data_IF_771540237107
#
_entry.id   IF_771540237107
#
_cell.length_a   1.000
_cell.length_b   1.000
_cell.length_c   1.000
_cell.angle_alpha   90.00
_cell.angle_beta   90.00
_cell.angle_gamma   90.00
#
_symmetry.space_group_name_H-M   'P 1'
#
loop_
_entity.id
_entity.type
_entity.pdbx_description
1 polymer ?
#
# COMPACT_ATOMS: atom_id res chain seq x y z
N UNK A 1 -0.58 14.46 -20.27
CA UNK A 1 -0.71 13.91 -19.50
C UNK A 1 -0.65 12.48 -18.93
N UNK A 2 -2.03 12.45 -19.69
CA UNK A 2 -2.21 11.17 -19.63
C UNK A 2 -2.31 10.16 -21.55
N UNK A 3 -1.93 9.13 -20.95
CA UNK A 3 -1.63 8.93 -22.63
C UNK A 3 -3.49 7.98 -22.92
N UNK A 4 -4.01 8.77 -23.41
CA UNK A 4 -5.39 8.34 -23.92
C UNK A 4 -5.91 7.49 -24.45
N UNK A 5 -4.86 6.74 -24.47
CA UNK A 5 -5.19 5.25 -25.34
C UNK A 5 -5.06 4.25 -24.46
N UNK A 6 -4.86 4.62 -23.06
CA UNK A 6 -4.95 3.32 -22.23
C UNK A 6 -6.20 3.21 -21.15
N UNK A 7 -6.90 4.07 -21.13
CA UNK A 7 -8.28 3.81 -20.31
C UNK A 7 -8.94 5.99 -20.46
N UNK A 8 -10.32 5.37 -20.31
CA UNK A 8 -11.40 6.52 -20.43
C UNK A 8 -10.82 7.71 -19.23
N UNK A 9 -11.25 9.13 -19.72
CA UNK A 9 -10.80 10.23 -18.19
C UNK A 9 -11.35 9.94 -17.26
N UNK A 10 -12.88 9.47 -17.60
CA UNK A 10 -14.07 9.04 -16.52
C UNK A 10 -12.94 7.93 -15.68
N UNK A 11 -12.72 6.86 -16.08
CA UNK A 11 -11.88 5.73 -14.98
C UNK A 11 -10.74 6.56 -14.73
N UNK A 12 -9.84 7.44 -15.34
CA UNK A 12 -9.01 8.49 -14.89
C UNK A 12 -9.10 9.17 -13.32
N UNK A 13 -10.66 10.03 -13.31
CA UNK A 13 -11.09 10.92 -12.59
C UNK A 13 -11.50 9.64 -11.22
N UNK A 14 -12.31 8.83 -11.35
CA UNK A 14 -12.87 7.87 -10.39
C UNK A 14 -11.28 6.99 -9.58
N UNK A 15 -10.28 6.87 -10.55
CA UNK A 15 -9.21 6.35 -9.80
C UNK A 15 -8.26 7.61 -9.14
N UNK A 16 -8.17 8.52 -9.17
CA UNK A 16 -7.75 9.74 -8.41
C UNK A 16 -8.50 9.93 -7.57
N UNK A 17 -9.79 10.14 -7.29
CA UNK A 17 -10.35 10.13 -6.13
C UNK A 17 -10.93 9.30 -5.30
N UNK A 18 -10.33 7.98 -5.61
CA UNK A 18 -10.58 6.66 -4.82
C UNK A 18 -9.10 6.89 -4.35
N UNK A 19 -8.37 7.50 -4.95
CA UNK A 19 -6.25 7.19 -4.00
C UNK A 19 -6.33 8.28 -3.62
N UNK A 20 -7.36 9.62 -3.67
CA UNK A 20 -7.39 10.65 -2.53
C UNK A 20 -8.09 10.16 -1.45
N UNK A 21 -9.80 9.27 -1.60
CA UNK A 21 -10.29 9.14 -0.73
C UNK A 21 -9.71 8.45 0.42
N UNK A 22 -8.67 7.02 0.09
CA UNK A 22 -8.07 6.02 0.90
C UNK A 22 -6.82 7.03 1.58
N UNK A 23 -6.25 8.06 0.89
CA UNK A 23 -5.06 8.80 1.49
C UNK A 23 -5.37 9.50 2.67
N UNK A 24 -6.49 10.02 2.77
CA UNK A 24 -7.28 10.89 3.38
C UNK A 24 -7.48 10.23 4.89
N UNK A 25 -8.32 8.75 4.42
CA UNK A 25 -8.73 8.15 5.30
C UNK A 25 -7.33 7.56 6.37
N UNK A 26 -6.81 6.81 5.31
CA UNK A 26 -5.14 6.37 6.03
C UNK A 26 -4.44 7.48 6.92
N UNK A 27 -4.16 8.31 6.58
CA UNK A 27 -3.77 9.70 6.88
C UNK A 27 -4.20 10.25 8.66
N UNK A 28 -5.56 10.03 8.11
CA UNK A 28 -6.46 10.63 9.73
C UNK A 28 -7.11 9.31 10.42
N UNK A 29 -7.60 7.92 10.03
CA UNK A 29 -7.68 6.94 11.04
C UNK A 29 -6.73 6.23 11.38
N UNK A 30 -5.63 6.50 10.33
CA UNK A 30 -4.42 4.78 10.49
C UNK A 30 -5.26 3.32 10.17
N UNK A 31 -6.06 3.22 9.36
CA UNK A 31 -6.91 2.47 9.16
C UNK A 31 -7.58 2.08 7.98
N UNK A 32 -7.69 1.40 6.88
CA UNK A 32 -8.47 1.14 6.00
C UNK A 32 -9.65 0.10 6.03
N UNK A 33 -10.53 1.19 5.99
CA UNK A 33 -12.13 0.08 6.15
C UNK A 33 -12.52 -0.46 4.99
N UNK A 34 -13.47 -1.85 5.28
CA UNK A 34 -13.61 -2.36 4.49
C UNK A 34 -14.61 -2.10 3.25
N UNK A 35 -15.48 -1.59 3.48
CA UNK A 35 -16.36 -0.73 2.69
C UNK A 35 -15.32 0.18 0.88
N UNK A 36 -14.17 0.44 1.65
CA UNK A 36 -13.32 1.30 0.95
C UNK A 36 -13.09 0.08 0.15
N UNK A 37 -12.22 -1.13 0.68
CA UNK A 37 -11.54 -2.35 0.15
C UNK A 37 -12.45 -2.58 -1.28
N UNK A 38 -13.54 -3.34 -1.09
CA UNK A 38 -14.31 -3.86 -1.51
C UNK A 38 -15.05 -2.50 -3.04
N UNK A 39 -15.07 -1.50 -2.63
CA UNK A 39 -15.47 -0.07 -3.56
C UNK A 39 -13.85 -0.34 -4.78
N UNK A 40 -12.76 -0.11 -4.17
CA UNK A 40 -11.46 -0.75 -4.78
C UNK A 40 -11.39 -1.31 -5.58
N UNK A 41 -11.82 -2.91 -5.15
CA UNK A 41 -11.94 -4.37 -5.71
C UNK A 41 -12.61 -4.26 -7.03
N UNK A 42 -13.80 -3.66 -6.78
CA UNK A 42 -14.76 -3.46 -8.18
C UNK A 42 -13.63 -2.88 -9.37
N UNK A 43 -13.58 -1.44 -8.64
CA UNK A 43 -12.76 -0.63 -9.73
C UNK A 43 -11.33 -0.97 -9.93
N UNK A 44 -10.81 -1.58 -9.83
CA UNK A 44 -9.54 -2.03 -9.91
C UNK A 44 -9.34 -3.32 -10.77
N UNK A 45 -10.66 -4.43 -10.30
CA UNK A 45 -11.06 -5.19 -11.11
C UNK A 45 -11.28 -4.91 -12.61
N UNK A 46 -12.22 -4.05 -12.53
CA UNK A 46 -12.51 -3.61 -13.88
C UNK A 46 -11.94 -3.10 -14.73
N UNK A 47 -10.95 -2.37 -14.12
CA UNK A 47 -10.11 -1.62 -14.85
C UNK A 47 -8.52 -2.70 -15.64
N UNK A 48 -8.52 -3.53 -14.47
CA UNK A 48 -7.00 -4.40 -14.55
C UNK A 48 -7.62 -5.31 -15.94
N UNK A 49 -8.85 -5.64 -15.51
CA UNK A 49 -9.69 -6.80 -16.85
C UNK A 49 -9.32 -5.68 -18.17
N UNK A 50 -9.68 -4.13 -18.45
CA UNK A 50 -9.63 -3.75 -19.27
C UNK A 50 -8.05 -3.29 -20.03
N UNK A 51 -7.03 -3.33 -19.25
CA UNK A 51 -5.69 -3.27 -19.03
C UNK A 51 -4.73 -4.55 -19.45
N UNK A 52 -4.90 -5.58 -18.89
CA UNK A 52 -4.38 -6.86 -18.94
C UNK A 52 -4.90 -8.15 -19.02
N UNK A 53 -6.36 -7.88 -19.28
CA UNK A 53 -6.62 -9.07 -19.36
C UNK A 53 -7.47 -10.25 -18.00
N UNK A 54 -7.89 -10.82 -17.75
CA UNK A 54 -8.56 -11.12 -16.24
C UNK A 54 -7.63 -12.03 -15.65
N UNK A 55 -6.54 -13.11 -16.14
CA UNK A 55 -5.72 -13.81 -15.91
C UNK A 55 -4.39 -12.94 -15.19
N UNK A 56 -3.80 -11.82 -15.90
CA UNK A 56 -2.87 -11.57 -15.36
C UNK A 56 -3.05 -10.10 -14.09
N UNK A 57 -4.58 -9.58 -14.15
CA UNK A 57 -5.38 -9.13 -13.30
C UNK A 57 -5.70 -9.85 -12.15
N UNK A 58 -5.98 -11.04 -11.94
CA UNK A 58 -6.03 -11.68 -11.22
C UNK A 58 -4.97 -12.43 -10.40
N UNK A 59 -3.89 -12.55 -11.15
CA UNK A 59 -2.79 -12.99 -10.70
C UNK A 59 -1.92 -12.10 -9.80
N UNK A 60 -2.13 -10.38 -10.44
CA UNK A 60 -1.50 -9.51 -9.55
C UNK A 60 -2.18 -8.75 -8.42
N UNK A 61 -3.97 -8.97 -8.60
CA UNK A 61 -4.24 -9.27 -6.70
C UNK A 61 -4.01 -10.01 -6.05
N UNK A 62 -3.74 -11.08 -6.62
CA UNK A 62 -3.72 -12.47 -5.84
C UNK A 62 -2.13 -12.69 -4.97
N UNK A 63 -1.25 -11.85 -5.77
CA UNK A 63 0.33 -11.78 -5.83
C UNK A 63 0.43 -10.68 -5.06
N UNK A 64 -0.15 -9.50 -5.20
CA UNK A 64 -0.06 -8.19 -3.91
C UNK A 64 -0.43 -8.38 -2.70
N UNK A 65 -1.90 -9.43 -2.85
CA UNK A 65 -2.48 -9.86 -1.33
C UNK A 65 -1.11 -10.87 -0.36
N UNK A 66 -0.92 -11.69 -1.57
CA UNK A 66 0.10 -12.40 -0.95
C UNK A 66 1.55 -12.05 -0.52
N UNK A 67 2.24 -11.59 -1.32
CA UNK A 67 3.22 -10.67 -1.00
C UNK A 67 3.13 -10.00 0.17
N UNK A 68 2.33 -9.38 0.67
CA UNK A 68 1.92 -8.17 1.57
C UNK A 68 1.65 -8.87 2.89
N UNK A 69 0.98 -9.90 2.59
CA UNK A 69 0.38 -10.91 3.95
C UNK A 69 1.66 -11.61 4.57
N UNK A 70 2.83 -11.93 3.69
CA UNK A 70 3.93 -12.34 4.20
C UNK A 70 4.79 -11.59 4.87
N UNK A 71 4.84 -9.71 4.23
CA UNK A 71 5.80 -9.27 4.73
C UNK A 71 4.88 -8.78 6.40
N UNK A 72 3.66 -8.67 6.53
CA UNK A 72 2.73 -8.64 7.65
C UNK A 72 3.03 -9.79 8.17
N UNK A 73 2.90 -10.64 8.56
CA UNK A 73 3.04 -12.25 9.41
C UNK A 73 4.98 -12.13 9.60
N UNK A 74 5.76 -11.70 8.59
CA UNK A 74 7.33 -11.88 8.50
C UNK A 74 7.64 -10.60 9.30
N UNK A 75 7.18 -9.51 9.18
CA UNK A 75 7.60 -8.61 9.66
C UNK A 75 7.13 -8.22 11.75
N UNK A 76 5.45 -9.28 11.74
CA UNK A 76 5.20 -9.36 13.17
C UNK A 76 5.77 -10.26 13.95
N UNK A 77 6.70 -11.10 12.95
CA UNK A 77 7.58 -12.57 13.62
C UNK A 77 8.55 -11.69 14.22
N UNK A 78 9.31 -11.12 13.51
CA UNK A 78 10.61 -10.14 13.06
C UNK A 78 10.76 -9.61 14.72
N UNK A 79 9.56 -8.28 14.53
CA UNK A 79 9.52 -7.39 15.86
C UNK A 79 9.18 -7.76 17.17
N UNK A 80 8.49 -9.23 17.06
CA UNK A 80 8.26 -9.72 18.05
C UNK A 80 9.49 -10.32 18.96
N UNK A 81 10.42 -11.31 17.87
CA UNK A 81 12.02 -11.45 17.71
C UNK A 81 12.67 -10.59 18.46
N UNK A 82 12.92 -9.09 18.28
CA UNK A 82 13.93 -8.05 18.49
C UNK A 82 13.08 -7.86 20.03
N UNK A 83 11.97 -7.42 20.05
CA UNK A 83 11.17 -7.19 21.35
C UNK A 83 11.95 -7.89 22.58
N UNK A 84 11.95 -8.97 22.10
CA UNK A 84 11.94 -10.14 23.01
C UNK A 84 13.57 -10.31 23.55
N UNK A 85 14.23 -10.03 22.91
CA UNK A 85 16.04 -9.31 23.14
C UNK A 85 16.31 -7.84 23.79
N UNK A 86 15.13 -7.03 23.72
CA UNK A 86 15.25 -6.06 24.55
C UNK A 86 14.61 -5.79 26.10
N UNK A 87 13.86 -6.75 26.42
CA UNK A 87 12.81 -7.23 27.31
C UNK A 87 11.81 -6.05 27.26
N UNK A 88 10.83 -5.91 26.04
CA UNK A 88 10.21 -5.06 25.74
C UNK A 88 9.25 -6.21 24.99
N UNK A 89 7.65 -5.90 25.23
CA UNK A 89 6.02 -6.57 24.50
C UNK A 89 5.77 -5.76 23.18
N UNK A 90 5.77 -5.76 22.55
CA UNK A 90 4.90 -5.26 21.43
C UNK A 90 3.76 -5.90 21.48
N UNK A 91 2.62 -4.88 21.61
CA UNK A 91 1.45 -5.00 21.14
C UNK A 91 1.08 -5.08 20.54
N UNK A 92 1.13 -4.21 19.16
CA UNK A 92 0.69 -3.53 17.76
C UNK A 92 1.53 -4.48 16.51
N UNK A 93 1.08 -4.75 15.60
CA UNK A 93 1.93 -5.19 14.60
C UNK A 93 2.28 -4.41 13.43
N UNK A 94 3.83 -4.38 13.17
CA UNK A 94 4.63 -3.50 12.34
C UNK A 94 3.82 -3.23 10.91
N UNK A 95 2.84 -3.94 10.57
CA UNK A 95 2.15 -3.51 8.95
C UNK A 95 0.66 -3.81 9.25
N UNK A 96 -0.50 -2.80 9.15
CA UNK A 96 -1.66 -3.32 9.34
C UNK A 96 -2.38 -4.43 8.04
N UNK A 97 -3.66 -4.56 8.69
CA UNK A 97 -4.18 -6.00 8.16
C UNK A 97 -5.02 -4.91 6.69
N UNK A 98 -5.38 -3.88 6.86
CA UNK A 98 -5.77 -3.06 5.76
C UNK A 98 -5.23 -2.89 4.54
N UNK A 99 -3.55 -2.54 4.91
CA UNK A 99 -2.60 -2.30 3.87
C UNK A 99 -2.38 -3.76 3.27
N UNK A 100 -2.91 -4.97 3.27
CA UNK A 100 -2.75 -6.33 3.11
C UNK A 100 -3.99 -6.82 1.61
N UNK A 101 -4.94 -6.06 2.46
CA UNK A 101 -6.23 -5.93 1.41
C UNK A 101 -6.01 -4.98 0.51
N UNK A 102 -5.36 -3.71 0.52
CA UNK A 102 -5.09 -2.33 -0.17
C UNK A 102 -4.12 -2.65 -1.19
N UNK A 103 -3.16 -3.56 -0.85
CA UNK A 103 -2.34 -4.51 -1.77
C UNK A 103 -2.61 -5.38 -2.45
N UNK A 104 -3.91 -5.76 -2.48
CA UNK A 104 -4.58 -6.73 -3.36
C UNK A 104 -5.14 -6.26 -4.42
N UNK A 105 -6.07 -4.95 -3.78
CA UNK A 105 -7.06 -4.30 -4.99
C UNK A 105 -6.08 -3.36 -5.80
N UNK A 106 -4.87 -2.64 -5.13
CA UNK A 106 -4.17 -2.37 -5.76
C UNK A 106 -3.32 -2.93 -7.19
N UNK A 107 -3.37 -4.81 -6.79
CA UNK A 107 -2.82 -5.73 -7.58
C UNK A 107 -3.45 -5.76 -8.59
N UNK A 108 -4.78 -5.76 -8.74
CA UNK A 108 -5.78 -6.18 -9.64
C UNK A 108 -5.61 -4.98 -10.95
N UNK A 109 -5.47 -3.87 -10.23
CA UNK A 109 -5.45 -3.05 -11.30
C UNK A 109 -3.82 -2.93 -12.06
N UNK A 110 -2.70 -2.83 -11.18
CA UNK A 110 -1.83 -3.22 -11.72
C UNK A 110 -1.61 -4.07 -12.80
N UNK A 111 -1.64 -5.18 -12.06
CA UNK A 111 -1.88 -6.60 -12.89
C UNK A 111 -0.32 -7.38 -12.24
N UNK A 112 0.16 -8.51 -13.50
CA UNK A 112 1.23 -9.09 -12.92
C UNK A 112 1.97 -8.77 -13.96
N UNK A 113 3.76 -8.34 -14.06
CA UNK A 113 3.96 -8.10 -12.96
C UNK A 113 4.45 -6.99 -12.35
N UNK A 114 3.00 -5.93 -12.49
CA UNK A 114 3.17 -4.68 -12.13
C UNK A 114 2.85 -4.49 -10.57
N UNK A 115 2.24 -5.05 -9.66
CA UNK A 115 2.11 -5.06 -8.52
C UNK A 115 3.44 -5.04 -7.80
N UNK A 116 4.44 -6.07 -8.27
CA UNK A 116 5.65 -6.30 -7.94
C UNK A 116 6.53 -5.10 -7.80
N UNK A 117 6.27 -4.20 -8.80
CA UNK A 117 7.10 -3.35 -9.09
C UNK A 117 6.19 -2.31 -8.19
N UNK A 118 5.37 -1.85 -7.79
CA UNK A 118 4.82 -0.78 -7.40
C UNK A 118 4.83 -1.35 -5.74
N UNK A 119 5.32 -2.51 -5.80
CA UNK A 119 5.26 -2.54 -3.85
C UNK A 119 6.77 -2.36 -3.50
N UNK A 120 7.68 -2.62 -4.47
CA UNK A 120 9.40 -2.19 -4.35
C UNK A 120 9.00 -0.61 -4.31
N UNK A 121 8.55 0.23 -5.20
CA UNK A 121 8.41 1.66 -5.12
C UNK A 121 7.72 2.14 -3.84
N UNK A 122 7.06 1.77 -3.36
CA UNK A 122 6.27 1.44 -2.10
C UNK A 122 7.20 1.32 -0.86
N UNK A 123 7.41 0.17 -0.73
CA UNK A 123 8.88 0.09 0.17
C UNK A 123 10.19 0.83 -0.08
N UNK A 124 10.59 1.05 -0.58
CA UNK A 124 11.48 2.24 -0.76
C UNK A 124 10.98 3.28 -0.21
N UNK A 125 10.16 4.23 -0.99
CA UNK A 125 9.33 5.70 -0.49
C UNK A 125 9.08 5.49 1.39
N UNK A 126 8.23 4.69 1.28
CA UNK A 126 8.17 4.24 3.54
C UNK A 126 9.35 4.14 3.89
N UNK A 127 10.37 3.60 3.04
CA UNK A 127 11.93 3.08 4.43
C UNK A 127 12.33 4.71 4.13
N UNK A 128 12.62 5.37 2.96
CA UNK A 128 13.43 6.56 2.93
C UNK A 128 12.50 7.55 4.07
N UNK A 129 11.04 8.05 3.62
CA UNK A 129 10.82 8.52 4.24
C UNK A 129 10.52 8.23 6.27
N UNK A 130 10.26 7.22 6.32
CA UNK A 130 10.47 6.77 7.69
C UNK A 130 11.72 6.75 8.13
N UNK A 131 13.13 6.69 7.48
CA UNK A 131 14.51 7.35 7.92
C UNK A 131 14.24 8.66 7.83
N UNK A 132 13.95 9.75 7.25
CA UNK A 132 14.48 10.86 7.26
C UNK A 132 13.75 11.46 8.74
N UNK A 133 11.82 10.98 8.85
CA UNK A 133 11.14 10.72 9.87
C UNK A 133 12.52 10.64 11.16
N UNK A 134 12.98 9.76 11.33
CA UNK A 134 13.87 9.16 12.60
C UNK A 134 15.30 9.78 12.65
N UNK A 135 15.55 10.54 11.61
CA UNK A 135 16.74 11.60 11.46
C UNK A 135 16.12 12.63 12.12
N UNK A 136 15.23 13.11 11.63
CA UNK A 136 14.87 14.63 12.30
C UNK A 136 14.30 14.48 13.56
N UNK A 137 13.72 13.41 13.98
CA UNK A 137 13.10 13.13 15.30
C UNK A 137 14.24 13.35 16.41
N UNK A 138 15.78 11.99 15.92
CA UNK A 138 16.43 12.18 16.80
C UNK A 138 17.54 13.68 17.20
N UNK A 139 17.59 14.66 15.84
CA UNK A 139 17.75 15.46 15.87
C UNK A 139 17.48 16.81 16.79
N UNK A 140 15.75 16.59 16.72
CA UNK A 140 15.42 17.61 17.64
C UNK A 140 14.95 16.94 18.73
N UNK A 141 15.25 16.03 19.43
CA UNK A 141 15.37 15.66 20.68
C UNK A 141 13.52 15.31 21.03
N UNK A 142 12.71 15.17 20.28
CA UNK A 142 11.45 14.71 20.17
C UNK A 142 11.28 13.24 20.09
N UNK A 143 12.22 12.49 20.30
CA UNK A 143 12.11 10.76 19.91
C UNK A 143 11.22 10.68 20.71
N UNK A 144 9.48 9.83 19.98
CA UNK A 144 9.06 9.11 20.35
C UNK A 144 9.38 7.79 20.06
N UNK A 145 9.32 6.55 20.86
CA UNK A 145 9.11 5.33 20.13
C UNK A 145 8.20 4.67 19.98
N UNK A 146 8.12 4.05 18.68
CA UNK A 146 7.19 3.60 17.95
C UNK A 146 5.85 4.38 17.58
N UNK A 147 5.70 5.58 16.89
CA UNK A 147 4.89 5.96 15.80
C UNK A 147 5.19 4.99 14.65
N UNK A 148 3.89 4.58 14.82
CA UNK A 148 3.22 3.85 12.91
C UNK A 148 3.11 5.00 12.17
N UNK A 149 3.74 4.36 10.98
CA UNK A 149 3.84 5.74 9.97
C UNK A 149 2.58 4.99 8.99
N UNK A 150 1.85 5.48 8.42
CA UNK A 150 0.89 5.20 7.70
C UNK A 150 1.44 4.43 6.72
N UNK A 151 1.30 3.43 6.02
CA UNK A 151 1.62 2.81 4.86
C UNK A 151 1.45 3.02 3.46
N UNK A 152 -0.31 3.35 3.45
CA UNK A 152 -1.49 3.03 2.50
C UNK A 152 -0.82 4.15 1.75
N UNK A 153 -0.36 5.48 1.87
CA UNK A 153 -0.18 6.39 0.96
C UNK A 153 0.98 6.26 0.09
N UNK A 154 1.88 5.30 0.36
CA UNK A 154 3.28 4.96 0.11
C UNK A 154 2.65 4.15 -1.45
N UNK A 155 2.03 3.12 -0.83
CA UNK A 155 0.95 1.96 -1.72
C UNK A 155 0.37 2.65 -2.85
N UNK A 156 -0.56 3.63 -2.84
CA UNK A 156 -1.37 4.64 -3.36
C UNK A 156 -0.73 5.23 -4.77
N UNK A 157 0.57 5.82 -3.98
CA UNK A 157 1.37 7.01 -5.13
C UNK A 157 2.22 5.88 -5.77
N UNK A 158 2.31 4.66 -5.13
CA UNK A 158 3.68 3.90 -6.32
C UNK A 158 2.45 3.42 -7.56
N UNK A 159 1.19 2.75 -6.67
CA UNK A 159 0.25 2.15 -8.17
C UNK A 159 -0.08 3.52 -9.20
N UNK A 160 -0.39 4.53 -8.41
CA UNK A 160 -0.75 5.89 -9.22
C UNK A 160 -0.30 6.05 -10.36
N UNK A 161 1.26 6.19 -9.82
CA UNK A 161 2.68 6.18 -10.85
C UNK A 161 2.75 5.43 -12.15
N UNK A 162 2.83 4.39 -11.91
CA UNK A 162 2.88 2.91 -12.41
C UNK A 162 1.31 2.82 -13.44
N UNK A 163 0.13 2.99 -13.06
CA UNK A 163 -0.76 3.44 -13.93
C UNK A 163 -1.21 4.51 -14.73
N UNK A 164 -0.53 5.97 -14.62
CA UNK A 164 -0.75 7.03 -15.40
C UNK A 164 1.32 7.01 -15.96
N UNK A 165 1.95 6.22 -15.75
CA UNK A 165 2.85 6.35 -16.50
C UNK A 165 3.02 5.57 -18.08
#
# INVERSE_FOLDING_TARGET
>A
LFPPERFSIVMGVLLAVYSFVIFIIDVEYRAILLPTVYAGAILFLVLGIQLHGIWMTLLGGTAGFLIMLALHYGGHVFAQWLARRRGETLDEPALGFGDVNLSGVLGLGLGWPGIAAGLIIAIFLGGLISFLYLVVAKLSNRFKTFQAIPYAPFLVIAAMYLLFR
#
